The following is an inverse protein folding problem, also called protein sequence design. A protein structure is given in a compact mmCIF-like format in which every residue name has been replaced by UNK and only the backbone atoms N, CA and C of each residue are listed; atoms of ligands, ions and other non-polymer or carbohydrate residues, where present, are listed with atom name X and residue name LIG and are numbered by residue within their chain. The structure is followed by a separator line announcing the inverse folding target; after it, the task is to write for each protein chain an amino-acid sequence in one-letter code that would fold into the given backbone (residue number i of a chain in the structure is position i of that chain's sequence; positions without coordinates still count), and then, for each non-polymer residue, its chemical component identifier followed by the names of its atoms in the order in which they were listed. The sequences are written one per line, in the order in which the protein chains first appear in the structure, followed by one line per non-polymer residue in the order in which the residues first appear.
data_IF_639919277803
#
_entry.id   IF_639919277803
#
_cell.length_a   1.000
_cell.length_b   1.000
_cell.length_c   1.000
_cell.angle_alpha   90.00
_cell.angle_beta   90.00
_cell.angle_gamma   90.00
#
_symmetry.space_group_name_H-M   'P 1'
#
loop_
_entity.id
_entity.type
_entity.pdbx_description
1 polymer ?
#
# COMPACT_ATOMS: atom_id res chain seq x y z
N UNK A 1 65.45 -53.84 -38.71
CA UNK A 1 65.32 -52.58 -38.93
C UNK A 1 65.97 -51.83 -38.16
N UNK A 2 66.26 -50.89 -38.57
CA UNK A 2 67.37 -49.49 -37.24
C UNK A 2 66.70 -49.04 -36.30
N UNK A 3 67.11 -49.40 -35.04
CA UNK A 3 66.58 -49.05 -33.56
C UNK A 3 65.99 -47.40 -33.62
N UNK A 4 67.48 -47.09 -33.56
CA UNK A 4 67.25 -45.23 -33.96
C UNK A 4 66.86 -44.77 -35.01
N UNK A 5 65.61 -45.64 -35.92
CA UNK A 5 65.14 -44.86 -36.77
C UNK A 5 63.34 -44.64 -36.35
N UNK A 6 63.31 -46.34 -35.84
CA UNK A 6 62.35 -46.02 -35.05
C UNK A 6 62.15 -44.84 -33.93
N UNK A 7 63.05 -45.33 -33.01
CA UNK A 7 63.01 -44.28 -31.84
C UNK A 7 63.15 -42.71 -32.48
N UNK A 8 62.95 -42.12 -33.48
CA UNK A 8 63.17 -41.24 -34.34
C UNK A 8 61.67 -40.56 -34.67
N UNK A 9 60.93 -41.60 -35.18
CA UNK A 9 59.73 -41.68 -35.83
C UNK A 9 58.51 -41.33 -34.36
N UNK A 10 58.92 -42.47 -32.99
CA UNK A 10 58.19 -42.67 -32.30
C UNK A 10 58.08 -41.14 -31.78
N UNK A 11 59.26 -40.70 -31.65
CA UNK A 11 59.26 -39.28 -30.81
C UNK A 11 59.01 -37.95 -31.77
N UNK A 12 58.69 -38.50 -32.96
CA UNK A 12 57.67 -37.23 -33.83
C UNK A 12 56.58 -37.33 -33.67
N UNK A 13 56.09 -38.51 -33.58
CA UNK A 13 54.42 -39.24 -33.79
C UNK A 13 54.05 -38.48 -32.33
N UNK A 14 54.95 -38.98 -31.42
CA UNK A 14 54.67 -38.15 -30.02
C UNK A 14 54.30 -36.22 -29.83
N UNK A 15 55.86 -35.75 -30.65
CA UNK A 15 55.80 -34.47 -30.42
C UNK A 15 54.39 -33.60 -31.37
N UNK A 16 54.08 -34.03 -32.57
CA UNK A 16 52.59 -34.23 -32.82
C UNK A 16 51.39 -34.16 -32.82
N UNK A 17 51.25 -35.18 -31.67
CA UNK A 17 50.14 -35.46 -30.40
C UNK A 17 50.40 -34.14 -29.18
N UNK A 18 50.92 -34.24 -28.95
CA UNK A 18 51.56 -33.20 -28.13
C UNK A 18 51.26 -31.71 -28.83
N UNK A 19 51.68 -30.68 -30.02
CA UNK A 19 51.25 -29.39 -30.11
C UNK A 19 49.63 -30.01 -31.07
N UNK A 20 48.96 -31.55 -30.75
CA UNK A 20 47.38 -30.99 -31.31
C UNK A 20 46.47 -31.30 -30.15
N UNK A 21 47.42 -31.69 -28.63
CA UNK A 21 46.43 -31.51 -27.33
C UNK A 21 46.84 -29.73 -27.27
N UNK A 22 47.78 -29.02 -27.17
CA UNK A 22 48.03 -28.08 -26.90
C UNK A 22 47.21 -26.93 -27.96
N UNK A 23 47.14 -27.01 -29.27
CA UNK A 23 46.16 -26.11 -30.22
C UNK A 23 44.87 -26.76 -29.82
N UNK A 24 44.20 -27.91 -29.00
CA UNK A 24 43.10 -28.69 -28.64
C UNK A 24 42.56 -27.60 -27.03
N UNK A 25 43.77 -27.36 -26.37
CA UNK A 25 43.61 -26.67 -25.03
C UNK A 25 43.49 -25.22 -26.01
N UNK A 26 44.11 -24.60 -26.47
CA UNK A 26 44.26 -23.45 -26.96
C UNK A 26 43.08 -22.82 -27.29
N UNK A 27 42.04 -23.97 -28.58
CA UNK A 27 40.70 -23.22 -28.64
C UNK A 27 39.90 -23.49 -27.77
N UNK A 28 40.06 -24.29 -26.83
CA UNK A 28 38.88 -23.89 -25.16
C UNK A 28 39.11 -23.09 -24.76
N UNK A 29 40.31 -22.72 -24.56
CA UNK A 29 40.63 -21.07 -23.77
C UNK A 29 40.14 -20.44 -24.56
N UNK A 30 39.96 -20.04 -25.93
CA UNK A 30 39.38 -19.15 -26.73
C UNK A 30 38.08 -19.15 -26.67
N UNK A 31 37.55 -20.18 -26.67
CA UNK A 31 36.21 -20.25 -26.53
C UNK A 31 35.45 -19.74 -25.26
N UNK A 32 36.10 -20.12 -24.24
CA UNK A 32 35.59 -19.75 -22.97
C UNK A 32 36.25 -17.91 -22.46
N UNK A 33 37.09 -17.64 -22.89
CA UNK A 33 37.26 -16.42 -22.99
C UNK A 33 36.22 -15.63 -24.00
N UNK A 34 35.90 -16.19 -25.06
CA UNK A 34 34.52 -15.27 -25.78
C UNK A 34 32.75 -15.49 -25.14
N UNK A 35 33.06 -16.82 -24.20
CA UNK A 35 31.94 -16.65 -23.46
C UNK A 35 31.75 -16.03 -22.65
N UNK A 36 32.40 -15.93 -21.47
CA UNK A 36 32.71 -14.81 -20.48
C UNK A 36 32.49 -13.27 -21.11
N UNK A 37 32.94 -12.88 -22.53
CA UNK A 37 32.41 -11.68 -22.82
C UNK A 37 31.68 -11.48 -23.79
N UNK A 38 30.38 -12.84 -23.99
CA UNK A 38 29.58 -12.87 -24.18
C UNK A 38 28.34 -12.41 -23.38
N UNK A 39 28.49 -13.35 -21.81
CA UNK A 39 28.22 -12.88 -20.86
C UNK A 39 28.05 -11.54 -20.19
N UNK A 40 29.44 -10.93 -20.26
CA UNK A 40 29.24 -9.60 -20.26
C UNK A 40 28.91 -8.32 -20.97
N UNK A 41 28.76 -8.67 -21.68
CA UNK A 41 27.85 -8.39 -22.94
C UNK A 41 26.24 -8.36 -23.21
N UNK A 42 26.13 -9.27 -22.61
CA UNK A 42 24.52 -10.12 -22.53
C UNK A 42 24.07 -9.23 -21.10
N UNK A 43 24.80 -8.88 -19.97
CA UNK A 43 24.32 -8.60 -18.51
C UNK A 43 24.60 -7.37 -18.71
N UNK A 44 25.43 -6.30 -19.63
CA UNK A 44 26.09 -5.01 -19.54
C UNK A 44 27.08 -4.48 -18.58
N UNK A 45 27.75 -5.49 -18.13
CA UNK A 45 29.03 -5.36 -17.61
C UNK A 45 30.33 -4.86 -18.37
N UNK A 46 29.90 -5.47 -19.45
CA UNK A 46 31.28 -4.75 -21.02
C UNK A 46 30.25 -3.93 -21.77
N UNK A 47 30.65 -2.96 -22.24
CA UNK A 47 29.87 -2.13 -23.59
C UNK A 47 30.30 -2.78 -24.93
N UNK A 48 29.42 -2.36 -25.67
CA UNK A 48 29.86 -3.25 -27.26
C UNK A 48 30.64 -2.35 -27.75
N UNK A 49 31.40 -1.24 -27.12
CA UNK A 49 32.13 -0.66 -27.85
C UNK A 49 34.17 -0.92 -26.88
N UNK A 50 33.91 -1.60 -26.03
CA UNK A 50 35.12 -1.90 -25.23
C UNK A 50 35.40 -3.78 -25.44
N UNK A 51 34.04 -4.10 -25.58
CA UNK A 51 34.45 -5.82 -26.30
C UNK A 51 35.72 -6.18 -27.26
N UNK A 52 36.20 -5.76 -28.20
CA UNK A 52 37.10 -5.61 -29.32
C UNK A 52 38.08 -6.24 -27.97
N UNK A 53 38.14 -5.00 -27.66
CA UNK A 53 39.92 -4.58 -26.86
C UNK A 53 39.89 -5.39 -25.44
N UNK A 54 38.37 -6.03 -24.99
CA UNK A 54 38.98 -7.01 -23.91
C UNK A 54 39.40 -8.05 -24.35
N UNK A 55 38.39 -8.32 -25.79
CA UNK A 55 39.00 -10.03 -26.37
C UNK A 55 40.96 -9.56 -26.80
N UNK A 56 40.83 -8.79 -27.50
CA UNK A 56 42.07 -8.88 -27.88
C UNK A 56 43.32 -9.01 -26.96
N UNK A 57 42.61 -8.33 -25.33
CA UNK A 57 43.55 -8.40 -24.69
C UNK A 57 43.58 -9.81 -23.48
N UNK A 58 42.34 -10.54 -23.78
CA UNK A 58 42.25 -11.77 -23.09
C UNK A 58 42.99 -13.05 -24.13
N UNK A 59 43.03 -12.52 -25.49
CA UNK A 59 43.63 -13.74 -26.14
C UNK A 59 45.26 -13.35 -26.15
N UNK A 60 45.50 -12.49 -25.42
CA UNK A 60 47.17 -12.49 -25.40
C UNK A 60 47.67 -13.15 -24.16
N UNK A 61 46.88 -13.52 -23.04
CA UNK A 61 46.67 -14.18 -21.75
C UNK A 61 46.66 -15.66 -22.10
N UNK A 62 46.08 -15.60 -23.38
CA UNK A 62 45.76 -17.55 -23.70
C UNK A 62 47.18 -18.03 -24.36
N UNK A 63 47.77 -19.28 -23.54
CA UNK A 63 48.95 -19.59 -23.85
C UNK A 63 48.98 -20.46 -25.22
N UNK A 64 50.36 -20.18 -25.77
CA UNK A 64 50.21 -20.29 -27.20
C UNK A 64 50.51 -22.02 -27.34
N UNK A 65 49.76 -22.56 -28.26
CA UNK A 65 50.69 -24.00 -28.41
C UNK A 65 52.19 -24.14 -28.85
N UNK A 66 52.81 -25.11 -28.01
CA UNK A 66 54.07 -25.28 -28.25
C UNK A 66 54.61 -25.75 -29.59
N UNK A 67 55.13 -25.08 -30.37
CA UNK A 67 55.82 -25.37 -31.72
C UNK A 67 57.22 -25.74 -31.64
N UNK A 68 57.70 -25.83 -30.71
CA UNK A 68 59.05 -26.18 -30.92
C UNK A 68 59.72 -27.37 -30.96
N UNK A 69 59.39 -28.76 -30.94
CA UNK A 69 59.58 -29.78 -31.12
C UNK A 69 58.95 -30.29 -32.35
N UNK A 70 58.41 -28.90 -32.91
CA UNK A 70 57.43 -29.79 -34.65
C UNK A 70 58.23 -29.89 -35.76
N UNK A 71 58.06 -30.74 -36.57
CA UNK A 71 58.89 -30.69 -37.84
C UNK A 71 57.95 -29.18 -38.72
N UNK A 72 58.25 -28.42 -39.62
CA UNK A 72 57.94 -27.36 -40.22
C UNK A 72 56.63 -27.79 -40.86
N UNK A 73 56.23 -28.35 -41.12
CA UNK A 73 55.19 -28.83 -41.77
C UNK A 73 53.78 -28.17 -40.57
N UNK A 74 54.18 -29.36 -39.66
CA UNK A 74 52.89 -29.07 -38.43
C UNK A 74 53.29 -28.02 -37.95
N UNK A 75 54.53 -27.05 -37.65
CA UNK A 75 54.60 -26.36 -37.03
C UNK A 75 53.40 -24.75 -38.16
N UNK A 76 53.98 -25.00 -39.37
CA UNK A 76 53.37 -24.00 -39.97
C UNK A 76 51.74 -24.31 -39.81
N UNK A 77 51.04 -25.57 -39.68
CA UNK A 77 49.95 -25.45 -39.57
C UNK A 77 49.02 -25.53 -38.19
N UNK A 78 50.05 -25.82 -37.16
CA UNK A 78 49.45 -25.13 -35.91
C UNK A 78 49.57 -23.27 -36.29
N UNK A 79 50.46 -22.92 -36.38
CA UNK A 79 50.34 -21.53 -36.83
C UNK A 79 48.91 -20.84 -37.70
N UNK A 80 48.76 -21.73 -38.41
CA UNK A 80 47.59 -21.40 -39.26
C UNK A 80 46.07 -22.15 -39.10
N UNK A 81 46.21 -23.03 -37.56
CA UNK A 81 45.45 -22.87 -36.97
C UNK A 81 44.51 -22.12 -35.91
N UNK A 82 45.73 -21.59 -35.15
CA UNK A 82 45.82 -20.44 -34.46
C UNK A 82 44.51 -19.24 -35.21
N UNK A 83 45.55 -18.73 -35.98
CA UNK A 83 45.04 -17.93 -37.22
C UNK A 83 43.67 -18.06 -37.76
N UNK A 84 43.25 -18.81 -37.85
CA UNK A 84 42.03 -19.82 -38.19
C UNK A 84 40.96 -19.66 -36.67
N UNK A 85 41.60 -20.05 -35.45
CA UNK A 85 40.72 -20.28 -34.71
C UNK A 85 40.58 -18.28 -34.12
N UNK A 86 41.64 -18.06 -33.78
CA UNK A 86 41.28 -16.23 -33.65
C UNK A 86 40.29 -15.62 -34.72
N UNK A 87 40.62 -15.64 -36.16
CA UNK A 87 39.67 -15.15 -37.02
C UNK A 87 37.94 -15.91 -36.76
N UNK A 88 37.90 -16.74 -36.14
CA UNK A 88 36.30 -17.20 -36.15
C UNK A 88 36.03 -16.83 -34.80
N UNK A 89 37.02 -16.43 -33.60
CA UNK A 89 36.33 -16.02 -32.58
C UNK A 89 35.79 -14.74 -32.53
N UNK A 90 36.52 -13.67 -33.61
CA UNK A 90 36.84 -12.30 -33.88
C UNK A 90 35.07 -12.30 -34.56
N UNK A 91 34.91 -12.99 -35.51
CA UNK A 91 33.74 -13.14 -35.81
C UNK A 91 32.18 -13.37 -35.57
N UNK A 92 32.79 -14.34 -34.84
CA UNK A 92 31.36 -14.55 -33.68
C UNK A 92 31.59 -13.65 -32.54
N UNK A 93 32.61 -12.94 -32.03
CA UNK A 93 31.95 -12.14 -30.68
C UNK A 93 31.63 -10.83 -32.04
N UNK A 94 32.16 -9.59 -33.06
CA UNK A 94 31.57 -9.30 -33.99
C UNK A 94 29.70 -9.66 -33.80
N UNK A 95 29.03 -10.60 -33.87
CA UNK A 95 27.96 -10.81 -33.82
C UNK A 95 27.40 -10.32 -32.18
N UNK A 96 28.22 -10.74 -31.73
CA UNK A 96 27.50 -10.74 -30.49
C UNK A 96 27.39 -9.72 -29.84
N UNK A 97 28.17 -8.56 -30.04
CA UNK A 97 28.38 -7.02 -30.25
C UNK A 97 27.41 -6.40 -30.69
N UNK A 98 26.96 -6.80 -32.13
CA UNK A 98 26.03 -6.20 -32.89
C UNK A 98 24.21 -6.47 -31.92
N UNK A 99 24.30 -7.45 -31.33
CA UNK A 99 23.15 -7.91 -30.19
C UNK A 99 23.58 -6.70 -29.37
N UNK A 100 24.48 -7.16 -28.53
CA UNK A 100 24.62 -5.57 -27.42
C UNK A 100 24.71 -5.14 -27.87
N UNK A 101 24.81 -3.93 -29.20
CA UNK A 101 24.62 -2.48 -29.29
C UNK A 101 23.19 -2.82 -29.77
N UNK A 102 22.50 -3.35 -30.04
CA UNK A 102 21.00 -3.28 -29.86
C UNK A 102 19.91 -3.09 -28.61
N UNK A 103 20.63 -3.84 -27.86
CA UNK A 103 20.47 -3.91 -26.04
C UNK A 103 20.66 -2.77 -25.25
N UNK A 104 21.74 -2.16 -25.62
CA UNK A 104 22.23 -0.92 -25.39
C UNK A 104 21.43 0.57 -25.64
N UNK A 105 20.99 0.10 -27.44
CA UNK A 105 20.08 1.26 -28.02
C UNK A 105 18.40 1.43 -27.75
N UNK A 106 18.16 -0.33 -27.01
CA UNK A 106 16.77 0.06 -26.16
C UNK A 106 16.28 0.31 -25.24
N UNK A 107 17.56 0.30 -23.94
CA UNK A 107 17.43 0.90 -22.90
C UNK A 107 17.80 2.06 -22.73
N UNK A 108 18.53 2.82 -23.85
CA UNK A 108 18.81 4.30 -23.71
C UNK A 108 17.38 5.02 -24.43
N UNK A 109 17.14 4.35 -25.80
CA UNK A 109 15.69 4.89 -26.10
C UNK A 109 14.41 4.54 -24.72
N UNK A 110 14.31 3.48 -24.14
CA UNK A 110 13.57 3.58 -22.52
C UNK A 110 13.68 4.24 -22.05
N UNK A 111 14.94 4.30 -21.53
CA UNK A 111 15.56 6.21 -20.79
C UNK A 111 14.82 7.03 -20.99
N UNK A 112 15.16 8.08 -22.40
CA UNK A 112 14.44 9.03 -22.72
C UNK A 112 12.88 8.89 -22.74
N UNK A 113 12.04 7.94 -23.22
CA UNK A 113 10.40 7.64 -22.73
C UNK A 113 10.23 7.68 -21.34
N UNK A 114 10.93 7.44 -20.61
CA UNK A 114 10.76 7.87 -19.08
C UNK A 114 10.96 9.07 -18.36
N UNK A 115 12.03 9.91 -19.23
CA UNK A 115 11.91 11.01 -18.41
C UNK A 115 11.32 12.14 -19.15
N UNK A 116 10.68 11.68 -20.17
CA UNK A 116 9.44 12.53 -20.60
C UNK A 116 8.17 12.57 -20.22
N UNK A 117 7.55 11.16 -19.72
CA UNK A 117 6.92 10.65 -18.81
C UNK A 117 7.24 11.53 -17.26
N UNK A 118 8.26 11.26 -16.79
CA UNK A 118 8.50 12.56 -15.76
C UNK A 118 8.06 14.02 -15.96
N UNK A 119 8.40 14.31 -17.16
CA UNK A 119 8.00 15.78 -17.65
C UNK A 119 6.28 15.62 -17.53
N UNK A 120 6.02 14.79 -18.38
CA UNK A 120 4.01 14.95 -18.75
C UNK A 120 3.72 14.71 -17.41
N UNK A 121 3.87 14.44 -16.41
CA UNK A 121 3.60 14.28 -15.15
C UNK A 121 4.03 15.27 -13.95
N UNK A 122 4.74 16.30 -14.35
CA UNK A 122 5.14 17.76 -13.57
C UNK A 122 3.96 18.36 -13.42
N UNK A 123 4.16 19.30 -12.48
CA UNK A 123 3.27 20.77 -11.93
C UNK A 123 3.24 21.51 -13.37
N UNK A 124 2.49 22.05 -13.83
CA UNK A 124 2.33 22.96 -14.91
C UNK A 124 2.78 22.60 -16.36
N UNK A 125 3.26 21.40 -16.49
CA UNK A 125 3.32 20.53 -17.91
C UNK A 125 2.35 20.87 -18.96
N UNK A 126 2.73 20.98 -19.75
CA UNK A 126 1.62 20.36 -21.23
C UNK A 126 2.35 19.02 -21.64
N UNK A 127 1.19 17.56 -20.88
CA UNK A 127 1.57 16.52 -21.18
C UNK A 127 1.19 16.13 -22.91
N UNK A 128 0.43 16.70 -23.56
CA UNK A 128 -0.15 16.50 -24.79
C UNK A 128 1.75 16.89 -25.74
N UNK A 129 1.81 18.31 -25.28
CA UNK A 129 3.15 18.58 -25.83
C UNK A 129 4.24 17.54 -25.50
N UNK A 130 4.63 17.35 -24.41
CA UNK A 130 5.62 16.91 -24.07
C UNK A 130 5.73 15.16 -24.73
N UNK A 131 4.63 14.52 -24.32
CA UNK A 131 3.93 12.99 -25.39
C UNK A 131 4.33 13.43 -26.66
N UNK A 132 4.34 14.52 -27.57
CA UNK A 132 4.07 14.88 -28.75
C UNK A 132 5.81 14.14 -28.90
N UNK A 133 7.01 14.60 -28.13
CA UNK A 133 8.29 14.54 -28.80
C UNK A 133 8.59 12.76 -28.92
N UNK A 134 7.55 12.09 -28.32
CA UNK A 134 8.08 10.86 -28.50
C UNK A 134 7.98 10.63 -29.96
N UNK A 135 7.23 11.33 -30.90
CA UNK A 135 7.51 11.23 -32.38
C UNK A 135 8.56 11.54 -32.72
N UNK A 136 9.35 12.74 -32.18
CA UNK A 136 10.89 12.75 -32.99
C UNK A 136 11.80 11.59 -32.59
N UNK A 137 11.19 10.19 -31.93
CA UNK A 137 12.28 8.80 -32.03
C UNK A 137 11.78 8.12 -32.65
N UNK A 138 10.47 8.08 -33.97
CA UNK A 138 10.26 7.23 -34.70
C UNK A 138 11.26 6.72 -35.96
N UNK A 139 12.12 7.58 -36.21
CA UNK A 139 13.23 6.77 -36.84
C UNK A 139 13.72 5.93 -36.05
N UNK A 140 14.69 6.42 -35.09
CA UNK A 140 15.30 5.89 -33.82
C UNK A 140 14.72 4.25 -33.89
N UNK A 141 13.37 4.53 -32.72
CA UNK A 141 12.34 3.37 -32.55
C UNK A 141 11.97 2.42 -33.68
N UNK A 142 11.95 2.63 -34.87
CA UNK A 142 11.45 1.96 -36.26
C UNK A 142 13.23 0.85 -36.35
N UNK A 143 14.08 1.51 -36.43
CA UNK A 143 15.52 1.41 -36.67
C UNK A 143 15.53 0.18 -35.31
N UNK A 144 15.36 0.24 -34.13
CA UNK A 144 15.41 -0.65 -32.90
C UNK A 144 14.51 -1.95 -32.72
N UNK A 145 13.15 -1.68 -33.09
CA UNK A 145 12.47 -1.95 -32.61
C UNK A 145 11.46 -2.90 -33.74
N UNK A 146 11.75 -2.53 -35.04
CA UNK A 146 11.48 -2.76 -36.26
C UNK A 146 9.59 -2.44 -36.02
N UNK A 147 8.88 -3.85 -36.91
CA UNK A 147 7.70 -3.34 -36.39
C UNK A 147 6.66 -3.06 -35.45
N UNK A 148 7.45 -3.64 -34.19
CA UNK A 148 6.88 -3.56 -32.86
C UNK A 148 6.67 -2.04 -32.48
N UNK A 149 7.40 -1.01 -33.38
CA UNK A 149 7.42 0.37 -32.49
C UNK A 149 6.58 1.01 -32.26
N UNK A 150 5.11 1.08 -33.08
CA UNK A 150 3.86 1.87 -33.35
C UNK A 150 2.94 0.88 -32.08
N UNK A 151 3.48 -0.15 -31.81
CA UNK A 151 2.53 -0.94 -30.39
C UNK A 151 3.17 -0.16 -29.37
N UNK A 152 4.69 -0.22 -29.30
CA UNK A 152 5.37 0.08 -27.90
C UNK A 152 5.27 1.95 -27.65
N UNK A 153 5.39 2.52 -28.54
CA UNK A 153 4.95 4.02 -28.69
C UNK A 153 3.41 4.61 -28.38
N UNK A 154 2.52 3.94 -28.51
CA UNK A 154 1.21 3.42 -28.04
C UNK A 154 1.19 2.76 -26.46
N UNK A 155 1.15 2.04 -26.67
CA UNK A 155 1.30 1.57 -25.22
C UNK A 155 1.97 2.74 -24.01
N UNK A 156 2.96 2.81 -24.04
CA UNK A 156 3.57 3.89 -23.47
C UNK A 156 3.06 5.39 -23.35
N UNK A 157 2.28 5.83 -24.37
CA UNK A 157 1.41 7.06 -24.51
C UNK A 157 0.36 6.85 -23.84
N UNK A 158 -0.44 5.58 -23.88
CA UNK A 158 -1.42 5.51 -23.02
C UNK A 158 -0.92 5.71 -21.76
N UNK A 159 0.22 4.61 -20.93
CA UNK A 159 0.62 4.64 -19.83
C UNK A 159 1.17 5.91 -19.58
N UNK A 160 1.16 6.61 -20.10
CA UNK A 160 2.05 8.07 -19.50
C UNK A 160 1.08 8.95 -19.09
N UNK A 161 0.07 9.06 -20.65
CA UNK A 161 -1.79 9.75 -20.16
C UNK A 161 -2.17 8.86 -18.20
N UNK A 162 -2.01 7.54 -18.20
CA UNK A 162 -2.65 7.28 -16.91
C UNK A 162 -1.69 8.03 -16.00
N UNK A 163 -0.37 7.64 -16.01
CA UNK A 163 0.37 8.71 -15.30
C UNK A 163 -0.28 9.97 -14.36
N UNK A 164 -0.27 10.32 -15.17
CA UNK A 164 -0.92 12.29 -15.32
C UNK A 164 -2.05 11.96 -14.69
N UNK A 165 -3.00 11.46 -15.28
CA UNK A 165 -4.37 11.42 -14.41
C UNK A 165 -4.45 10.98 -12.83
N UNK A 166 -3.45 10.03 -12.83
CA UNK A 166 -3.68 9.39 -11.59
C UNK A 166 -2.51 10.51 -10.78
N UNK A 167 -1.67 11.54 -11.09
CA UNK A 167 -1.16 12.12 -10.37
C UNK A 167 -2.08 13.10 -10.09
N UNK A 168 -3.12 13.64 -10.98
CA UNK A 168 -3.92 15.08 -11.13
C UNK A 168 -4.77 14.45 -10.08
N UNK A 169 -5.50 13.63 -10.04
CA UNK A 169 -6.50 13.04 -8.78
C UNK A 169 -5.67 13.13 -7.26
N UNK A 170 -4.36 12.45 -7.57
CA UNK A 170 -3.47 12.65 -6.04
C UNK A 170 -3.30 14.15 -5.14
N UNK A 171 -3.05 15.12 -6.05
CA UNK A 171 -2.95 16.47 -6.20
C UNK A 171 -4.00 17.19 -5.68
N UNK A 172 -4.98 16.64 -6.07
CA UNK A 172 -6.56 16.82 -5.57
C UNK A 172 -6.86 16.48 -4.75
N UNK A 173 -6.47 15.22 -3.72
CA UNK A 173 -7.28 14.90 -2.90
C UNK A 173 -7.35 15.57 -1.75
N UNK A 174 -6.84 16.81 -1.38
CA UNK A 174 -7.72 18.26 -0.73
C UNK A 174 -8.68 18.54 -0.82
N UNK A 175 -9.08 18.53 -1.82
CA UNK A 175 -10.23 18.77 -2.53
C UNK A 175 -11.81 18.04 -3.23
N UNK A 176 -12.66 17.54 -2.45
CA UNK A 176 -13.72 16.94 -3.17
C UNK A 176 -14.22 17.84 -4.30
N UNK A 177 -14.38 18.77 -5.02
CA UNK A 177 -14.83 19.73 -5.80
C UNK A 177 -14.12 19.30 -6.96
N UNK A 178 -12.42 19.51 -6.52
CA UNK A 178 -11.66 19.31 -8.04
C UNK A 178 -11.95 17.41 -8.30
N UNK A 179 -11.63 16.68 -6.78
CA UNK A 179 -11.64 15.40 -7.58
C UNK A 179 -13.02 14.94 -7.86
N UNK A 180 -14.23 15.38 -7.58
CA UNK A 180 -15.34 15.19 -8.32
C UNK A 180 -14.98 15.72 -10.06
N UNK A 181 -14.73 17.04 -10.21
CA UNK A 181 -14.33 17.38 -11.47
C UNK A 181 -13.49 16.51 -12.52
N UNK A 182 -12.83 15.82 -11.95
CA UNK A 182 -12.03 15.14 -12.04
C UNK A 182 -12.85 13.62 -12.28
N UNK A 183 -13.64 13.07 -11.61
CA UNK A 183 -14.30 12.17 -11.75
C UNK A 183 -15.77 12.12 -12.84
N UNK A 184 -15.77 13.55 -12.84
CA UNK A 184 -16.60 13.65 -14.26
C UNK A 184 -16.04 13.62 -16.06
N UNK A 185 -15.06 14.09 -15.70
CA UNK A 185 -14.03 14.66 -16.92
C UNK A 185 -13.78 12.46 -17.15
N UNK A 186 -13.29 12.26 -16.48
CA UNK A 186 -13.56 10.20 -16.88
C UNK A 186 -14.67 9.80 -16.92
N UNK A 187 -15.73 9.95 -16.98
CA UNK A 187 -16.95 9.71 -17.34
C UNK A 187 -17.33 9.67 -18.29
N UNK A 188 -16.66 11.28 -18.57
CA UNK A 188 -17.29 12.06 -19.94
C UNK A 188 -17.12 11.33 -21.60
N UNK A 189 -17.66 10.59 -22.61
CA UNK A 189 -17.38 10.38 -23.67
C UNK A 189 -16.56 11.28 -24.05
N UNK A 190 -16.67 12.99 -23.92
CA UNK A 190 -15.69 13.73 -24.77
C UNK A 190 -15.00 14.55 -23.78
N UNK A 191 -14.21 13.93 -22.88
CA UNK A 191 -13.48 14.20 -21.30
C UNK A 191 -12.21 14.00 -21.98
N UNK A 192 -11.46 14.99 -20.96
CA UNK A 192 -9.87 15.33 -21.00
C UNK A 192 -9.10 13.95 -21.43
N UNK A 193 -9.44 12.81 -21.09
CA UNK A 193 -8.60 11.09 -21.27
C UNK A 193 -9.49 10.73 -22.28
N UNK A 194 -10.67 10.77 -22.73
CA UNK A 194 -12.07 9.58 -23.40
C UNK A 194 -10.86 8.87 -24.48
N UNK A 195 -10.14 9.49 -25.19
CA UNK A 195 -9.47 8.90 -26.29
C UNK A 195 -7.99 8.23 -25.73
N UNK A 196 -7.21 8.81 -24.86
CA UNK A 196 -6.17 8.35 -24.15
C UNK A 196 -5.86 7.58 -23.31
N UNK A 197 -6.83 6.75 -23.01
CA UNK A 197 -7.05 5.69 -22.07
C UNK A 197 -8.10 4.34 -22.74
N UNK A 198 -7.16 3.19 -22.56
CA UNK A 198 -8.32 1.73 -22.41
C UNK A 198 -9.08 1.76 -21.42
N UNK A 199 -10.39 1.10 -21.50
CA UNK A 199 -11.17 0.91 -20.99
C UNK A 199 -10.57 0.55 -19.26
N UNK A 200 -9.74 0.10 -18.96
CA UNK A 200 -9.06 -0.69 -17.52
C UNK A 200 -8.79 0.09 -16.99
N UNK A 201 -7.61 1.14 -17.71
CA UNK A 201 -7.12 2.22 -17.05
C UNK A 201 -7.78 3.33 -16.97
N UNK A 202 -9.07 3.49 -17.67
CA UNK A 202 -10.11 4.82 -17.18
C UNK A 202 -11.00 3.82 -15.88
N UNK A 203 -11.02 2.72 -15.99
CA UNK A 203 -12.19 2.15 -14.68
C UNK A 203 -11.17 2.02 -13.86
N UNK A 204 -9.84 1.99 -13.62
CA UNK A 204 -8.74 2.08 -12.27
C UNK A 204 -8.92 3.34 -12.35
N UNK A 205 -8.67 4.26 -12.46
CA UNK A 205 -8.34 5.51 -11.73
C UNK A 205 -9.98 6.18 -11.57
N UNK A 206 -11.04 5.85 -12.10
CA UNK A 206 -12.68 5.87 -11.56
C UNK A 206 -12.59 5.29 -9.81
N UNK A 207 -12.25 4.39 -10.01
CA UNK A 207 -12.46 3.48 -8.58
C UNK A 207 -11.41 4.41 -7.52
N UNK A 208 -9.85 4.90 -8.26
CA UNK A 208 -9.23 5.45 -7.88
C UNK A 208 -10.10 6.97 -6.98
N UNK A 209 -10.21 7.54 -7.51
CA UNK A 209 -10.77 8.87 -7.98
C UNK A 209 -12.14 8.66 -6.60
N UNK A 210 -12.69 7.94 -6.28
CA UNK A 210 -13.84 7.41 -5.86
C UNK A 210 -13.48 7.10 -4.35
N UNK A 211 -12.74 6.35 -4.08
CA UNK A 211 -11.52 5.92 -2.84
C UNK A 211 -11.17 7.83 -2.39
N UNK A 212 -10.65 8.61 -2.95
CA UNK A 212 -10.33 9.82 -2.31
C UNK A 212 -11.28 10.28 -1.98
N UNK A 213 -12.25 10.45 -2.77
CA UNK A 213 -13.68 11.43 -2.38
C UNK A 213 -14.22 10.64 -1.21
N UNK A 214 -14.27 9.21 -1.09
CA UNK A 214 -14.82 8.45 0.24
C UNK A 214 -14.03 9.57 1.11
N UNK A 215 -12.44 9.09 1.40
CA UNK A 215 -11.63 9.82 2.14
C UNK A 215 -11.73 10.70 2.60
N UNK A 216 -11.87 12.07 1.68
CA UNK A 216 -12.21 13.16 1.80
C UNK A 216 -13.29 13.84 2.37
N UNK A 217 -14.30 13.16 2.71
CA UNK A 217 -15.71 13.24 3.29
C UNK A 217 -15.52 13.03 4.34
N UNK A 218 -15.06 11.52 4.74
CA UNK A 218 -14.75 11.52 6.34
C UNK A 218 -13.80 12.26 7.13
N UNK A 219 -12.78 13.11 6.13
CA UNK A 219 -12.17 14.01 6.90
C UNK A 219 -12.41 15.27 7.35
N UNK A 220 -13.40 15.78 6.42
CA UNK A 220 -14.45 16.69 6.60
C UNK A 220 -15.59 17.16 7.76
N UNK A 221 -16.02 15.69 7.61
CA UNK A 221 -16.99 15.52 8.76
C UNK A 221 -16.30 15.03 9.77
N UNK A 222 -15.27 14.63 10.07
CA UNK A 222 -14.50 14.34 11.19
C UNK A 222 -13.98 15.91 12.03
N UNK A 223 -13.19 16.68 10.83
CA UNK A 223 -12.90 18.09 11.56
C UNK A 223 -14.27 18.93 12.02
N UNK A 224 -15.34 19.06 11.10
CA UNK A 224 -16.67 19.57 11.45
C UNK A 224 -16.69 18.64 13.27
N UNK A 225 -17.45 17.28 13.19
CA UNK A 225 -17.31 17.08 14.92
C UNK A 225 -16.74 17.18 15.59
N UNK A 226 -15.32 17.61 14.94
CA UNK A 226 -14.46 18.04 16.36
C UNK A 226 -14.36 19.32 17.02
N UNK A 227 -14.88 20.02 15.64
CA UNK A 227 -14.76 21.99 15.57
C UNK A 227 -16.61 22.21 16.57
N UNK A 228 -17.30 21.27 16.29
CA UNK A 228 -18.44 21.41 17.14
C UNK A 228 -18.20 20.80 18.77
N UNK A 229 -17.65 19.94 18.77
CA UNK A 229 -17.11 19.42 20.50
C UNK A 229 -16.64 20.84 20.68
N UNK A 230 -15.15 20.28 20.54
CA UNK A 230 -14.48 22.08 21.18
C UNK A 230 -15.42 23.77 21.39
N UNK A 231 -16.26 24.21 20.52
CA UNK A 231 -17.13 25.30 21.02
C UNK A 231 -18.13 24.38 21.91
N UNK A 232 -18.57 23.42 22.13
CA UNK A 232 -19.46 22.88 23.14
C UNK A 232 -18.59 22.58 24.45
N UNK A 233 -17.83 22.21 24.54
CA UNK A 233 -16.75 21.93 25.70
C UNK A 233 -16.01 23.14 26.16
N UNK A 234 -15.98 24.44 25.00
CA UNK A 234 -16.10 25.89 25.91
C UNK A 234 -17.17 26.54 26.59
N UNK A 235 -18.40 26.09 25.68
CA UNK A 235 -19.42 26.71 26.44
C UNK A 235 -19.64 26.00 27.82
N UNK A 236 -19.73 24.67 27.79
CA UNK A 236 -19.67 24.07 28.74
C UNK A 236 -18.70 24.53 30.09
N UNK A 237 -17.40 25.25 29.86
CA UNK A 237 -15.96 25.79 30.83
C UNK A 237 -17.35 27.22 31.15
N UNK A 238 -17.22 27.81 30.16
CA UNK A 238 -18.06 29.16 30.78
C UNK A 238 -19.11 28.91 31.34
N UNK A 239 -19.87 27.96 31.34
CA UNK A 239 -21.49 28.07 31.90
C UNK A 239 -20.73 27.41 33.42
N UNK A 240 -19.53 26.53 33.68
CA UNK A 240 -19.16 26.06 35.18
C UNK A 240 -18.75 27.35 35.77
N UNK A 241 -17.96 28.15 35.26
CA UNK A 241 -17.32 29.26 35.76
C UNK A 241 -18.40 30.60 36.19
N UNK A 242 -19.51 30.58 35.64
CA UNK A 242 -20.49 31.03 35.97
C UNK A 242 -21.41 30.34 37.64
N UNK A 243 -21.94 29.31 37.00
CA UNK A 243 -21.91 28.84 38.35
C UNK A 243 -21.08 28.21 39.75
N UNK A 244 -20.50 28.23 39.41
CA UNK A 244 -19.03 28.74 40.65
C UNK A 244 -19.34 30.10 41.49
N UNK A 245 -19.44 31.07 40.27
CA UNK A 245 -19.31 32.33 41.01
C UNK A 245 -21.12 32.60 42.04
N UNK A 246 -21.78 31.76 41.17
CA UNK A 246 -23.25 31.72 41.61
C UNK A 246 -23.13 31.38 43.05
N UNK A 247 -22.65 30.14 42.95
CA UNK A 247 -22.61 29.24 44.21
C UNK A 247 -22.03 30.14 45.61
N UNK A 248 -20.68 31.12 45.05
CA UNK A 248 -20.11 31.29 46.04
C UNK A 248 -20.59 33.06 46.19
N UNK A 249 -21.92 33.25 45.71
CA UNK A 249 -22.76 34.62 45.77
C UNK A 249 -21.84 35.91 45.20
N UNK A 250 -20.97 35.83 44.24
CA UNK A 250 -20.68 36.74 43.36
C UNK A 250 -20.76 37.01 42.44
N UNK A 251 -22.21 36.32 41.82
CA UNK A 251 -22.44 36.65 40.51
C UNK A 251 -24.02 37.25 40.47
N UNK A 252 -24.21 38.34 39.46
CA UNK A 252 -25.11 39.42 39.92
C UNK A 252 -26.34 38.98 38.42
N UNK A 253 -27.29 38.82 38.56
CA UNK A 253 -28.04 38.99 37.24
C UNK A 253 -28.00 40.10 36.12
N UNK A 254 -27.04 41.18 36.91
CA UNK A 254 -27.11 42.13 35.84
C UNK A 254 -25.78 41.77 35.11
N UNK A 255 -24.83 41.06 35.43
CA UNK A 255 -23.85 40.36 35.06
C UNK A 255 -24.26 39.40 34.25
N UNK A 256 -24.50 39.09 34.54
CA UNK A 256 -25.11 37.40 33.36
C UNK A 256 -25.77 37.31 32.21
N UNK A 257 -26.95 38.96 32.09
CA UNK A 257 -27.76 39.69 31.03
C UNK A 257 -26.95 40.50 30.03
N UNK A 258 -25.54 41.10 30.57
CA UNK A 258 -24.76 41.66 30.03
C UNK A 258 -23.55 40.97 29.20
N UNK A 259 -23.63 39.74 29.54
CA UNK A 259 -22.69 38.75 28.94
C UNK A 259 -22.92 38.43 27.29
N UNK A 260 -21.94 38.24 26.92
CA UNK A 260 -21.98 38.07 25.09
C UNK A 260 -21.42 36.65 24.85
N UNK A 261 -20.77 35.65 25.86
CA UNK A 261 -20.13 34.78 26.02
C UNK A 261 -21.63 33.26 25.84
N UNK A 262 -22.62 33.93 26.13
CA UNK A 262 -23.92 33.08 26.40
C UNK A 262 -24.65 33.26 25.86
N UNK A 263 -25.49 32.48 25.26
CA UNK A 263 -26.87 32.60 24.43
C UNK A 263 -27.97 33.06 25.43
N UNK A 264 -29.12 33.77 24.95
CA UNK A 264 -30.08 34.32 25.20
C UNK A 264 -30.74 33.16 26.48
N UNK A 265 -30.67 31.86 25.97
CA UNK A 265 -31.09 30.82 26.65
C UNK A 265 -30.56 30.24 27.83
N UNK A 266 -28.98 30.91 28.44
CA UNK A 266 -28.36 30.69 29.21
C UNK A 266 -27.95 31.90 29.98
N UNK A 267 -28.20 32.77 29.51
CA UNK A 267 -28.83 34.14 30.33
C UNK A 267 -29.60 33.61 30.89
N UNK A 268 -30.96 33.38 30.37
CA UNK A 268 -32.37 32.98 31.36
C UNK A 268 -32.36 32.26 32.15
N UNK A 269 -31.53 30.97 32.18
CA UNK A 269 -31.58 29.69 33.25
C UNK A 269 -30.60 30.37 34.10
N UNK A 270 -29.55 31.31 34.24
CA UNK A 270 -28.51 31.84 35.05
C UNK A 270 -29.41 32.59 35.83
N UNK A 271 -30.17 34.05 35.53
CA UNK A 271 -30.92 34.68 35.98
C UNK A 271 -32.06 33.56 36.78
N UNK A 272 -32.70 32.87 36.43
CA UNK A 272 -33.36 31.95 37.44
C UNK A 272 -32.52 31.38 38.79
N UNK A 273 -31.73 30.81 38.10
CA UNK A 273 -30.75 30.12 38.88
C UNK A 273 -30.05 31.10 40.05
N UNK A 274 -29.53 32.35 40.01
CA UNK A 274 -29.30 33.38 40.55
C UNK A 274 -30.11 33.97 41.28
N UNK A 275 -31.65 33.85 41.10
CA UNK A 275 -33.05 34.48 41.84
C UNK A 275 -33.30 33.25 42.81
N UNK A 276 -33.01 31.99 42.36
CA UNK A 276 -33.46 30.52 43.63
C UNK A 276 -32.09 30.75 45.03
N UNK A 277 -31.10 31.20 44.23
CA UNK A 277 -30.40 31.32 45.76
C UNK A 277 -30.26 32.19 46.37
N UNK A 278 -30.64 33.68 45.86
CA UNK A 278 -30.98 34.92 46.56
C UNK A 278 -32.58 34.80 47.37
N UNK A 279 -33.31 34.05 47.21
CA UNK A 279 -34.65 33.26 47.92
C UNK A 279 -34.45 32.34 48.57
N UNK A 280 -33.43 31.70 48.79
CA UNK A 280 -32.94 30.45 49.32
C UNK A 280 -34.36 29.33 48.80
N UNK A 281 -34.88 29.40 48.35
CA UNK A 281 -35.37 28.16 46.92
C UNK A 281 -34.54 27.21 46.61
N UNK A 282 -33.36 27.22 47.10
CA UNK A 282 -32.06 26.64 46.77
C UNK A 282 -31.78 25.09 47.57
N UNK A 283 -32.98 24.11 47.29
CA UNK A 283 -33.29 22.73 48.31
C UNK A 283 -33.90 21.96 47.64
N UNK A 284 -33.29 20.93 48.11
CA UNK A 284 -32.97 19.88 46.70
C UNK A 284 -34.48 18.89 47.51
N UNK A 285 -35.62 18.17 46.73
CA UNK A 285 -36.14 17.41 46.86
C UNK A 285 -36.06 16.16 46.81
N UNK A 286 -35.58 15.29 47.86
CA UNK A 286 -35.14 13.72 47.17
C UNK A 286 -36.04 13.04 46.43
N UNK A 287 -37.26 13.69 46.06
CA UNK A 287 -37.91 12.87 44.73
C UNK A 287 -37.54 13.35 43.55
N UNK A 288 -37.57 14.70 43.70
CA UNK A 288 -36.56 15.80 42.52
C UNK A 288 -35.62 14.20 41.75
N UNK A 289 -34.17 14.86 42.95
CA UNK A 289 -33.17 14.14 42.79
C UNK A 289 -33.17 12.99 42.14
N UNK A 290 -33.64 11.99 42.96
CA UNK A 290 -33.97 10.19 42.65
C UNK A 290 -34.38 10.24 41.06
N UNK A 291 -35.60 10.71 40.71
CA UNK A 291 -36.20 11.01 39.19
C UNK A 291 -35.15 11.44 38.63
N UNK A 292 -34.73 12.29 38.49
CA UNK A 292 -33.56 13.43 37.79
C UNK A 292 -32.73 12.35 37.91
N UNK A 293 -32.01 11.59 38.18
CA UNK A 293 -30.98 10.83 38.51
C UNK A 293 -31.22 9.70 37.07
N UNK A 294 -32.27 9.21 37.89
CA UNK A 294 -32.49 7.43 36.79
C UNK A 294 -33.09 7.94 35.23
N UNK A 295 -33.46 9.45 35.32
CA UNK A 295 -33.72 9.70 33.58
C UNK A 295 -32.51 9.86 33.34
N UNK A 296 -31.44 10.58 34.10
CA UNK A 296 -29.95 10.09 33.61
C UNK A 296 -29.50 8.99 33.35
N UNK A 297 -29.71 7.77 33.60
CA UNK A 297 -30.05 6.36 33.38
C UNK A 297 -30.66 5.43 33.25
N UNK A 298 -31.68 6.35 32.26
CA UNK A 298 -32.33 5.80 31.76
C UNK A 298 -31.51 4.67 30.10
N UNK A 299 -32.27 4.02 29.13
CA UNK A 299 -32.18 3.60 28.03
C UNK A 299 -31.71 4.03 27.05
N UNK A 300 -30.92 3.87 25.96
CA UNK A 300 -30.87 4.85 25.25
C UNK A 300 -31.75 4.57 23.97
N UNK A 301 -32.55 5.95 23.79
CA UNK A 301 -33.60 6.34 23.47
C UNK A 301 -34.60 6.62 23.99
N UNK A 302 -35.21 6.07 25.34
CA UNK A 302 -35.70 6.70 26.18
C UNK A 302 -36.76 7.66 26.13
N UNK A 303 -37.92 7.90 26.02
CA UNK A 303 -38.61 9.22 25.96
C UNK A 303 -38.46 10.10 27.24
N UNK A 304 -38.16 10.04 28.11
CA UNK A 304 -37.73 10.84 29.01
C UNK A 304 -36.36 10.89 29.39
N UNK A 305 -35.32 10.34 29.23
CA UNK A 305 -33.81 10.52 29.35
C UNK A 305 -33.44 12.06 29.50
N UNK A 306 -32.77 11.82 30.18
CA UNK A 306 -32.02 13.51 30.78
C UNK A 306 -30.37 13.17 29.38
N UNK A 307 -30.33 13.29 28.25
CA UNK A 307 -28.97 13.56 27.86
C UNK A 307 -28.48 14.65 27.23
N UNK A 308 -28.61 15.95 27.60
CA UNK A 308 -27.93 17.30 28.14
C UNK A 308 -27.80 18.30 29.37
N UNK A 309 -26.83 18.17 29.72
CA UNK A 309 -26.82 19.52 30.98
C UNK A 309 -27.41 20.11 30.56
N UNK A 310 -27.96 20.75 30.07
CA UNK A 310 -29.21 21.99 29.73
C UNK A 310 -30.45 22.09 30.17
N UNK A 311 -30.68 20.45 30.58
CA UNK A 311 -32.32 19.97 31.13
C UNK A 311 -31.93 20.15 32.28
N UNK A 312 -30.96 20.22 33.34
CA UNK A 312 -30.99 20.04 34.34
C UNK A 312 -31.28 21.82 34.76
N UNK A 313 -31.22 23.06 34.48
CA UNK A 313 -31.07 24.48 35.06
C UNK A 313 -32.40 24.60 34.98
N UNK A 314 -33.81 23.88 34.70
CA UNK A 314 -34.95 24.63 35.06
C UNK A 314 -35.20 23.97 36.57
N UNK A 315 -34.42 22.91 36.78
CA UNK A 315 -34.98 22.43 38.20
C UNK A 315 -34.47 23.16 39.13
N UNK A 316 -33.84 24.06 39.21
CA UNK A 316 -32.74 24.77 40.22
C UNK A 316 -34.07 25.53 40.71
N UNK A 317 -33.98 25.70 41.83
CA UNK A 317 -35.54 26.25 42.62
C UNK A 317 -36.93 25.71 42.39
N UNK A 318 -36.56 24.58 41.60
CA UNK A 318 -37.92 23.39 41.53
C UNK A 318 -37.90 22.20 42.32
N UNK A 319 -37.26 22.01 43.52
CA UNK A 319 -36.70 21.09 44.32
C UNK A 319 -35.53 20.12 43.94
N UNK A 320 -34.70 21.14 43.16
CA UNK A 320 -33.42 20.73 42.94
C UNK A 320 -32.24 21.81 43.67
N UNK A 321 -31.11 21.14 44.49
CA UNK A 321 -30.43 22.92 44.93
C UNK A 321 -29.15 23.01 43.71
N UNK A 322 -28.59 23.97 43.42
CA UNK A 322 -27.56 24.12 42.83
C UNK A 322 -25.88 23.43 42.65
N UNK A 323 -26.38 23.00 44.41
CA UNK A 323 -24.93 21.74 44.69
C UNK A 323 -25.31 20.49 43.66
N UNK A 324 -26.79 19.77 44.42
CA UNK A 324 -27.13 19.05 43.52
C UNK A 324 -27.14 18.54 42.06
N UNK A 325 -27.65 19.61 41.28
CA UNK A 325 -27.31 20.00 39.81
C UNK A 325 -26.05 20.21 39.47
N UNK A 326 -25.38 20.08 40.34
CA UNK A 326 -23.83 19.88 39.86
C UNK A 326 -23.00 18.86 39.95
N UNK A 327 -23.63 17.90 40.52
CA UNK A 327 -23.87 16.70 41.19
C UNK A 327 -23.95 15.90 40.10
N UNK A 328 -25.53 15.99 39.66
CA UNK A 328 -26.40 15.15 38.33
C UNK A 328 -25.91 15.78 36.98
N UNK A 329 -25.24 17.59 36.73
CA UNK A 329 -24.91 17.96 35.95
C UNK A 329 -23.18 16.62 35.50
N UNK A 330 -22.69 16.76 36.74
CA UNK A 330 -21.48 15.70 36.42
C UNK A 330 -22.02 14.34 36.28
N UNK A 331 -22.83 14.00 36.53
CA UNK A 331 -23.29 12.64 35.99
C UNK A 331 -23.50 12.59 34.80
N UNK A 332 -24.62 13.67 34.33
CA UNK A 332 -24.78 13.70 33.14
C UNK A 332 -24.04 14.40 32.16
N UNK A 333 -23.00 14.86 32.52
CA UNK A 333 -21.53 15.09 31.62
C UNK A 333 -20.65 13.68 32.26
N UNK A 334 -20.67 13.32 33.04
CA UNK A 334 -20.05 11.35 33.29
C UNK A 334 -20.61 10.73 32.43
N UNK A 335 -22.37 10.37 32.16
CA UNK A 335 -22.82 9.55 30.96
C UNK A 335 -22.21 10.52 29.46
N UNK A 336 -22.70 11.59 28.70
CA UNK A 336 -22.54 12.18 28.06
C UNK A 336 -20.68 12.62 28.18
N UNK A 337 -19.92 11.55 28.56
CA UNK A 337 -18.42 11.81 28.31
C UNK A 337 -18.21 11.24 27.40
N UNK A 338 -16.90 12.41 26.44
CA UNK A 338 -16.69 11.16 25.65
C UNK A 338 -16.01 9.54 25.38
N UNK A 339 -16.55 9.15 26.45
CA UNK A 339 -16.49 7.59 26.54
C UNK A 339 -17.63 6.85 26.49
N UNK A 340 -18.93 7.29 26.10
CA UNK A 340 -19.84 6.89 25.98
C UNK A 340 -20.19 6.86 23.99
N UNK A 341 -19.32 8.09 23.64
CA UNK A 341 -19.56 8.22 22.38
C UNK A 341 -18.36 7.69 21.62
N UNK A 342 -17.34 7.23 22.02
CA UNK A 342 -16.03 7.14 21.94
C UNK A 342 -16.52 5.33 21.70
N UNK A 343 -17.05 5.02 22.79
CA UNK A 343 -17.15 3.58 22.88
C UNK A 343 -18.27 3.20 21.94
N UNK A 344 -19.52 3.64 21.24
CA UNK A 344 -20.44 3.85 20.27
C UNK A 344 -19.88 4.13 19.08
N UNK A 345 -18.81 4.85 18.65
CA UNK A 345 -17.74 5.65 17.66
C UNK A 345 -16.73 4.40 17.45
N UNK A 346 -16.11 3.36 18.43
CA UNK A 346 -15.50 2.52 18.18
C UNK A 346 -16.00 1.18 18.16
N UNK A 347 -17.25 1.09 18.36
CA UNK A 347 -18.05 -0.51 18.79
C UNK A 347 -18.70 -0.45 16.98
N UNK A 348 -18.76 1.02 16.29
CA UNK A 348 -19.15 0.92 14.61
C UNK A 348 -17.96 0.72 13.77
N UNK A 349 -16.93 1.60 14.35
CA UNK A 349 -15.61 1.22 13.09
C UNK A 349 -15.27 -0.21 13.44
N UNK A 350 -15.35 -0.91 14.98
CA UNK A 350 -15.21 -2.04 14.67
C UNK A 350 -16.03 -3.26 14.19
N UNK A 351 -17.78 -2.51 13.62
CA UNK A 351 -18.98 -3.19 13.23
C UNK A 351 -18.10 -3.31 11.76
N UNK A 352 -17.87 -1.76 11.26
CA UNK A 352 -18.00 -2.22 9.78
C UNK A 352 -16.62 -2.80 9.09
N UNK A 353 -15.29 -3.07 10.03
CA UNK A 353 -14.60 -3.92 10.07
C UNK A 353 -14.81 -5.56 9.87
N UNK A 354 -15.30 -5.84 10.43
CA UNK A 354 -15.75 -7.25 11.30
C UNK A 354 -16.95 -7.93 10.00
N UNK A 355 -18.40 -6.70 10.02
CA UNK A 355 -19.44 -6.82 8.82
C UNK A 355 -19.46 -6.56 7.73
N UNK A 356 -18.46 -5.76 7.06
CA UNK A 356 -18.01 -5.46 5.97
C UNK A 356 -18.50 -5.42 5.10
N UNK A 357 -19.32 -4.72 4.13
CA UNK A 357 -20.49 -5.08 3.46
C UNK A 357 -19.89 -5.65 2.02
N UNK A 358 -19.95 -7.04 1.73
CA UNK A 358 -19.65 -7.41 0.46
C UNK A 358 -19.97 -6.78 -0.90
N UNK A 359 -19.75 -7.45 -1.99
CA UNK A 359 -19.78 -6.85 -3.19
C UNK A 359 -21.89 -7.30 -3.55
N UNK A 360 -22.11 -8.24 -2.80
CA UNK A 360 -23.23 -8.76 -3.01
C UNK A 360 -24.09 -8.60 -2.03
N UNK A 361 -24.59 -7.92 -0.98
CA UNK A 361 -24.87 -7.79 0.16
C UNK A 361 -24.48 -8.13 1.35
N UNK A 362 -25.09 -7.89 3.02
CA UNK A 362 -24.86 -8.30 3.99
C UNK A 362 -24.55 -9.70 4.66
N UNK A 363 -23.05 -9.76 4.75
CA UNK A 363 -21.99 -10.35 5.60
C UNK A 363 -22.87 -11.07 6.93
N UNK A 364 -23.64 -12.31 6.61
CA UNK A 364 -24.56 -12.83 8.05
C UNK A 364 -23.25 -13.75 8.80
N UNK A 365 -22.41 -13.92 8.38
CA UNK A 365 -21.20 -14.48 9.51
C UNK A 365 -19.93 -13.60 9.52
N UNK A 366 -19.77 -12.52 9.17
CA UNK A 366 -19.60 -11.31 10.02
C UNK A 366 -20.34 -10.42 10.80
N UNK A 367 -21.53 -10.60 10.82
CA UNK A 367 -23.06 -10.15 11.77
C UNK A 367 -22.67 -10.60 13.18
N UNK A 368 -22.29 -12.16 12.52
CA UNK A 368 -22.39 -13.55 13.63
C UNK A 368 -20.82 -13.09 14.85
N UNK A 369 -20.12 -12.69 13.93
CA UNK A 369 -18.55 -12.42 13.95
C UNK A 369 -18.48 -11.52 14.99
N UNK A 370 -19.19 -10.19 14.58
CA UNK A 370 -19.40 -8.88 15.65
C UNK A 370 -20.10 -9.30 16.72
N UNK A 371 -20.75 -9.81 17.21
CA UNK A 371 -21.56 -10.65 17.86
C UNK A 371 -20.60 -11.19 19.21
N UNK A 372 -19.97 -11.88 18.23
CA UNK A 372 -18.82 -12.72 19.29
C UNK A 372 -17.88 -11.75 19.50
N UNK A 373 -17.45 -10.52 18.86
CA UNK A 373 -16.42 -9.58 19.47
C UNK A 373 -16.83 -8.96 20.37
N UNK A 374 -18.32 -8.54 20.08
CA UNK A 374 -18.81 -7.38 20.99
C UNK A 374 -18.89 -7.73 22.50
N UNK A 375 -19.33 -9.11 22.49
CA UNK A 375 -19.66 -9.88 23.72
C UNK A 375 -18.25 -9.97 24.43
N UNK A 376 -17.07 -10.48 23.47
CA UNK A 376 -16.02 -10.28 24.17
C UNK A 376 -15.33 -8.86 24.81
N UNK A 377 -15.62 -8.36 23.90
CA UNK A 377 -15.46 -6.70 23.63
C UNK A 377 -15.90 -6.28 25.33
N UNK A 378 -16.93 -6.46 25.27
CA UNK A 378 -17.80 -5.90 26.59
C UNK A 378 -17.48 -6.57 28.43
N UNK A 379 -16.58 -7.77 28.14
CA UNK A 379 -16.39 -8.56 28.97
C UNK A 379 -14.84 -7.62 29.52
N UNK A 380 -14.07 -7.71 28.51
CA UNK A 380 -12.60 -7.25 28.87
C UNK A 380 -12.73 -5.54 28.97
N UNK A 381 -13.49 -4.46 28.30
CA UNK A 381 -13.51 -3.72 28.59
C UNK A 381 -14.07 -3.41 30.46
N UNK A 382 -15.09 -4.12 30.76
CA UNK A 382 -15.78 -3.78 31.92
C UNK A 382 -14.44 -4.58 33.19
N UNK A 383 -13.69 -5.87 32.61
CA UNK A 383 -12.55 -5.99 33.30
C UNK A 383 -11.55 -4.88 33.62
N UNK A 384 -11.34 -4.68 32.75
CA UNK A 384 -10.05 -3.65 32.49
C UNK A 384 -10.58 -2.46 33.38
N UNK A 385 -11.20 -2.16 33.37
CA UNK A 385 -12.29 -1.10 34.28
C UNK A 385 -12.13 -1.03 35.62
N UNK A 386 -12.32 -2.07 35.77
CA UNK A 386 -12.34 -2.98 37.57
C UNK A 386 -10.66 -2.95 38.08
N UNK A 387 -10.25 -3.14 37.22
CA UNK A 387 -8.72 -3.12 37.48
C UNK A 387 -8.23 -1.75 36.83
N UNK A 388 -9.06 -0.06 37.23
CA UNK A 388 -8.89 0.54 37.46
C UNK A 388 -7.78 1.32 36.17
N UNK A 389 -7.96 0.77 34.45
CA UNK A 389 -7.63 1.46 33.70
C UNK A 389 -8.81 2.51 33.19
N UNK A 390 -8.46 3.15 32.37
CA UNK A 390 -9.09 4.49 31.69
C UNK A 390 -9.61 3.96 30.32
N UNK A 391 -11.02 4.47 30.06
CA UNK A 391 -11.52 4.48 28.72
C UNK A 391 -10.71 4.86 26.99
N UNK A 392 -10.10 5.62 27.49
CA UNK A 392 -9.10 6.31 26.52
C UNK A 392 -8.04 4.95 26.18
N UNK A 393 -7.06 5.02 27.70
CA UNK A 393 -6.26 3.70 27.22
C UNK A 393 -6.59 2.07 26.58
N UNK A 394 -7.94 1.93 26.49
CA UNK A 394 -8.88 0.97 26.03
C UNK A 394 -8.87 1.17 24.39
N UNK A 395 -9.73 2.06 24.14
CA UNK A 395 -10.23 3.10 22.99
C UNK A 395 -9.13 3.58 22.28
N UNK A 396 -8.19 4.05 22.71
CA UNK A 396 -7.09 5.04 21.54
C UNK A 396 -6.05 3.70 20.85
N UNK A 397 -5.96 3.36 19.90
CA UNK A 397 -4.84 2.92 18.96
C UNK A 397 -3.45 3.02 19.44
N UNK A 398 -3.35 3.97 19.57
CA UNK A 398 -1.33 4.68 20.54
C UNK A 398 -1.19 4.06 21.54
N UNK A 399 -2.30 3.09 22.69
CA UNK A 399 -1.98 2.96 23.96
C UNK A 399 -1.75 1.41 23.13
N UNK A 400 -0.76 1.12 24.43
CA UNK A 400 -0.48 -0.35 24.81
C UNK A 400 -1.47 -1.31 25.37
N UNK A 401 -2.87 -1.00 26.26
CA UNK A 401 -3.50 -1.13 26.90
C UNK A 401 -4.95 -1.58 25.66
N UNK A 402 -4.33 -0.75 24.55
CA UNK A 402 -5.89 -1.06 23.47
C UNK A 402 -6.97 -2.13 23.18
N UNK A 403 -7.82 -1.99 22.95
CA UNK A 403 -8.65 -3.69 22.93
C UNK A 403 -9.14 -3.93 21.42
N UNK A 404 -8.64 -2.58 20.48
CA UNK A 404 -9.25 -2.42 19.05
C UNK A 404 -8.27 -3.38 18.46
N UNK A 405 -6.65 -3.66 18.88
CA UNK A 405 -6.13 -5.07 18.38
C UNK A 405 -7.02 -6.50 18.43
N UNK A 406 -7.70 -6.52 18.89
CA UNK A 406 -8.36 -7.46 18.92
C UNK A 406 -9.60 -7.94 17.58
N UNK A 407 -9.68 -6.51 16.92
CA UNK A 407 -10.77 -6.97 16.24
C UNK A 407 -10.15 -8.21 14.73
N UNK A 408 -8.97 -7.43 14.98
CA UNK A 408 -8.27 -8.53 13.27
C UNK A 408 -8.81 -9.99 13.66
N UNK A 409 -9.12 -10.62 14.88
CA UNK A 409 -8.77 -11.79 15.51
C UNK A 409 -10.47 -12.67 14.67
N UNK A 410 -11.34 -11.35 14.93
CA UNK A 410 -12.60 -11.93 14.22
C UNK A 410 -12.71 -11.33 13.18
N UNK A 411 -12.30 -10.78 12.13
CA UNK A 411 -11.97 -9.99 10.71
C UNK A 411 -12.17 -12.00 9.74
N UNK A 412 -12.92 -11.41 8.99
CA UNK A 412 -12.93 -12.59 7.59
C UNK A 412 -11.90 -12.14 6.54
N UNK A 413 -11.02 -13.02 6.21
CA UNK A 413 -10.02 -13.33 5.16
C UNK A 413 -11.27 -12.66 3.83
N UNK A 414 -10.82 -12.18 3.01
CA UNK A 414 -11.12 -12.31 1.45
C UNK A 414 -11.55 -13.84 0.87
N UNK A 415 -10.42 -14.78 1.29
CA UNK A 415 -10.17 -16.44 1.07
C UNK A 415 -11.73 -16.90 1.82
N UNK A 416 -11.64 -16.35 3.18
CA UNK A 416 -13.05 -17.38 3.84
C UNK A 416 -13.84 -16.69 3.21
N UNK A 417 -14.56 -15.44 2.95
CA UNK A 417 -15.61 -15.21 2.66
C UNK A 417 -15.48 -15.79 1.09
N UNK A 418 -14.74 -16.10 0.63
CA UNK A 418 -15.14 -16.43 -0.79
C UNK A 418 -14.90 -18.28 -1.10
N UNK A 419 -14.80 -18.98 0.12
CA UNK A 419 -14.74 -20.18 0.39
C UNK A 419 -16.30 -20.69 0.85
N UNK A 420 -16.79 -19.60 2.04
CA UNK A 420 -18.31 -19.99 2.21
C UNK A 420 -19.39 -19.88 1.20
N UNK A 421 -18.81 -19.16 0.72
CA UNK A 421 -19.55 -18.74 -0.86
C UNK A 421 -19.73 -19.82 -1.47
N UNK A 422 -18.73 -20.49 -1.59
CA UNK A 422 -18.50 -21.73 -2.74
C UNK A 422 -19.58 -22.81 -1.60
N UNK A 423 -19.65 -23.00 -0.60
CA UNK A 423 -20.13 -23.84 -0.14
C UNK A 423 -21.63 -23.53 -0.17
N UNK A 424 -21.93 -22.01 -0.02
CA UNK A 424 -23.65 -22.28 -0.12
C UNK A 424 -24.44 -21.73 -1.44
N UNK A 425 -23.06 -22.31 -2.26
CA UNK A 425 -23.64 -21.89 -4.10
C UNK A 425 -23.63 -23.67 -4.38
N UNK A 426 -23.55 -24.25 -3.35
CA UNK A 426 -23.53 -25.95 -3.85
C UNK A 426 -22.35 -26.38 -4.66
N UNK A 427 -21.21 -25.60 -4.69
CA UNK A 427 -20.33 -25.93 -6.24
C UNK A 427 -18.99 -26.96 -4.81
N UNK A 428 -18.17 -28.10 -5.40
CA UNK A 428 -17.42 -28.71 -4.84
C UNK A 428 -15.85 -27.84 -4.45
N UNK A 429 -15.52 -27.90 -3.68
CA UNK A 429 -14.94 -26.77 -2.59
C UNK A 429 -13.70 -26.79 -4.06
N UNK A 430 -14.00 -25.64 -4.19
CA UNK A 430 -12.46 -25.28 -5.01
C UNK A 430 -11.04 -25.59 -4.19
N UNK A 431 -10.38 -26.16 -4.79
CA UNK A 431 -8.73 -26.63 -4.07
C UNK A 431 -8.00 -25.44 -3.71
N UNK A 432 -7.38 -25.30 -2.48
CA UNK A 432 -6.69 -23.97 -2.27
C UNK A 432 -5.42 -24.00 -3.12
N UNK A 433 -5.55 -22.77 -3.66
CA UNK A 433 -4.36 -22.42 -5.05
C UNK A 433 -3.34 -22.39 -3.99
N UNK A 434 -2.82 -23.52 -4.07
CA UNK A 434 -1.06 -24.17 -3.51
C UNK A 434 -0.37 -22.99 -4.33
N UNK A 435 0.55 -22.15 -3.44
CA UNK A 435 1.49 -21.03 -3.94
C UNK A 435 2.61 -21.92 -4.80
N UNK A 436 2.99 -21.36 -5.90
CA UNK A 436 3.63 -21.81 -7.15
C UNK A 436 5.29 -21.99 -6.98
N UNK A 437 5.63 -21.38 -5.19
CA UNK A 437 6.77 -21.50 -5.02
C UNK A 437 6.72 -21.82 -3.08
N UNK A 438 7.54 -22.19 -2.60
CA UNK A 438 7.64 -21.81 -1.34
C UNK A 438 8.72 -21.34 -0.55
N UNK A 439 8.73 -21.23 0.35
CA UNK A 439 9.85 -20.20 1.87
C UNK A 439 11.09 -20.63 1.39
N UNK A 440 11.37 -21.67 0.41
CA UNK A 440 12.76 -21.82 0.13
C UNK A 440 12.89 -21.51 -1.60
N UNK A 441 12.11 -20.79 -2.33
CA UNK A 441 11.66 -20.43 -3.14
C UNK A 441 12.21 -21.99 -4.65
N UNK A 442 11.46 -23.17 -3.91
CA UNK A 442 11.10 -24.08 -4.89
C UNK A 442 10.21 -24.10 -5.69
N UNK A 443 10.12 -24.86 -6.88
CA UNK A 443 8.79 -24.94 -7.57
C UNK A 443 7.88 -25.47 -7.33
N UNK A 444 6.81 -25.51 -7.32
CA UNK A 444 5.35 -26.41 -7.06
C UNK A 444 5.45 -27.47 -8.88
N UNK A 445 5.81 -28.78 -8.58
CA UNK A 445 5.26 -29.85 -9.66
C UNK A 445 4.45 -30.93 -9.36
N UNK A 446 3.74 -31.06 -10.10
CA UNK A 446 2.68 -32.04 -10.33
C UNK A 446 3.32 -33.42 -10.92
N UNK A 447 3.11 -35.01 -10.19
CA UNK A 447 3.36 -36.11 -11.42
C UNK A 447 2.34 -36.19 -12.19
N UNK A 448 2.67 -37.65 -12.71
CA UNK A 448 1.58 -38.06 -13.46
C UNK A 448 -0.12 -38.76 -13.02
N UNK A 449 0.39 -38.98 -11.48
CA UNK A 449 -0.77 -39.40 -10.63
C UNK A 449 -1.11 -38.33 -9.94
N UNK A 450 -0.93 -37.02 -9.75
CA UNK A 450 -1.47 -35.71 -9.17
C UNK A 450 -1.26 -35.92 -8.15
N UNK A 451 0.29 -36.26 -7.37
CA UNK A 451 1.14 -35.63 -6.73
C UNK A 451 1.85 -34.16 -6.43
N UNK A 452 1.66 -33.55 -5.43
CA UNK A 452 2.53 -32.09 -5.82
C UNK A 452 3.43 -32.39 -4.79
N UNK A 453 4.28 -32.10 -4.97
CA UNK A 453 5.74 -31.83 -4.09
C UNK A 453 6.46 -30.01 -4.67
N UNK A 454 7.33 -29.45 -4.13
CA UNK A 454 7.65 -28.57 -4.53
C UNK A 454 9.13 -29.15 -4.64
N UNK A 455 9.90 -28.47 -5.57
CA UNK A 455 11.50 -28.99 -5.74
C UNK A 455 12.38 -28.02 -6.51
N UNK A 456 13.62 -28.55 -5.37
CA UNK A 456 14.98 -27.61 -5.75
C UNK A 456 14.84 -27.60 -6.65
N UNK A 457 15.91 -26.45 -7.47
CA UNK A 457 15.98 -25.89 -8.47
C UNK A 457 17.08 -26.63 -9.41
N UNK A 458 17.74 -27.29 -8.34
CA UNK A 458 18.82 -28.63 -9.32
C UNK A 458 18.40 -29.51 -9.02
N UNK A 459 16.83 -30.09 -8.95
CA UNK A 459 15.82 -31.36 -8.77
C UNK A 459 15.87 -32.60 -8.12
N UNK A 460 17.39 -32.18 -7.19
CA UNK A 460 17.95 -33.04 -6.30
C UNK A 460 17.19 -33.37 -4.94
N UNK A 461 16.27 -32.31 -4.19
CA UNK A 461 15.50 -32.17 -3.07
C UNK A 461 13.69 -31.77 -3.56
N UNK A 462 13.21 -32.57 -2.73
CA UNK A 462 11.47 -31.88 -2.63
C UNK A 462 10.79 -32.23 -1.39
N UNK A 463 10.19 -31.88 -1.31
CA UNK A 463 9.17 -31.53 -0.47
C UNK A 463 7.33 -31.51 -0.56
N UNK A 464 7.08 -32.45 -0.03
CA UNK A 464 5.47 -33.14 -0.58
C UNK A 464 4.22 -31.93 -0.20
N UNK A 465 3.75 -31.72 -1.05
CA UNK A 465 2.48 -30.61 -0.59
C UNK A 465 1.62 -31.91 0.13
N UNK A 466 1.08 -31.62 1.10
CA UNK A 466 -0.43 -32.37 2.18
C UNK A 466 -1.56 -31.84 1.77
#
# INVERSE_FOLDING_TARGET
MNVAAQMMEDQRALNRARSANDFQDYRIAEQGLRTNIDTALADGSLSSADAPDAYKSGLADIPKPNASFADPVTAENVSRGIGQVQAEGAQKLQHSIIGAVAIEQKAELKRGMWQINQLAGAVGADPAKEIAQINAFDAEGMQIYGAEWPTIKQEWTAQTWFDVAASNIERSSGSITALQAIQADLKDPKGSYADKLDTKANTALRIKVEQQIQGAIIDANNARVIAEREKAQQQDQIMQGYLARTVAGKLTVGEVLKNKDLTFQQQLHMKSIIEAQANKADVTDNRVFINTFNRIHAAPGAKDAITSPDQLYPLVGHGLSITDMARLRAEVEGKNQPEGEMLKNFKKMAQDQIDASTLFGKDQVGAENFYKWNVYFDQQFAEQRKAGKSPHDLLDPTSKDYLGKTISGFTRTLAQQTADMAATMGGKPAALLTPLKNSKGWTLQTDAKGNKAYVSPDGKQFETVK
#
